data_IF_299307571280
#
_entry.id   IF_299307571280
#
_cell.length_a   1.000
_cell.length_b   1.000
_cell.length_c   1.000
_cell.angle_alpha   90.00
_cell.angle_beta   90.00
_cell.angle_gamma   90.00
#
_symmetry.space_group_name_H-M   'P 1'
#
loop_
_entity.id
_entity.type
_entity.pdbx_description
1 polymer ?
#
# COMPACT_ATOMS: atom_id res chain seq x y z
N UNK A 1 -52.63 -27.81 34.61
CA UNK A 1 -51.53 -26.87 34.89
C UNK A 1 -52.36 -25.39 35.17
N UNK A 2 -51.58 -24.73 36.20
CA UNK A 2 -52.48 -23.78 36.65
C UNK A 2 -52.43 -22.33 35.16
N UNK A 3 -52.99 -21.13 35.23
CA UNK A 3 -52.99 -20.32 34.37
C UNK A 3 -51.36 -19.96 34.57
N UNK A 4 -51.55 -19.55 35.48
CA UNK A 4 -49.63 -18.93 35.82
C UNK A 4 -48.85 -19.22 35.84
N UNK A 5 -48.57 -20.68 35.47
CA UNK A 5 -47.47 -21.38 35.59
C UNK A 5 -47.39 -21.58 33.32
N UNK A 6 -48.52 -21.57 32.97
CA UNK A 6 -48.18 -21.63 31.58
C UNK A 6 -48.09 -20.11 30.49
N UNK A 7 -48.23 -19.12 31.69
CA UNK A 7 -47.96 -17.56 31.06
C UNK A 7 -46.15 -17.21 31.70
N UNK A 8 -45.58 -17.76 32.90
CA UNK A 8 -44.38 -17.82 33.04
C UNK A 8 -43.56 -18.72 32.27
N UNK A 9 -44.21 -20.08 31.17
CA UNK A 9 -43.19 -20.52 30.62
C UNK A 9 -43.44 -19.92 29.22
N UNK A 10 -44.90 -19.15 28.90
CA UNK A 10 -44.34 -18.49 27.42
C UNK A 10 -43.65 -17.25 27.83
N UNK A 11 -43.30 -16.62 28.50
CA UNK A 11 -42.48 -16.08 28.96
C UNK A 11 -40.78 -15.76 28.80
N UNK A 12 -40.35 -17.07 29.61
CA UNK A 12 -39.42 -18.10 29.30
C UNK A 12 -38.87 -17.94 28.32
N UNK A 13 -40.11 -18.95 27.14
CA UNK A 13 -39.54 -18.88 25.71
C UNK A 13 -39.21 -18.07 24.98
N UNK A 14 -39.83 -17.01 25.28
CA UNK A 14 -40.01 -15.49 24.45
C UNK A 14 -38.58 -15.04 24.79
N UNK A 15 -38.24 -14.89 25.98
CA UNK A 15 -37.06 -14.38 26.31
C UNK A 15 -36.05 -15.18 26.00
N UNK A 16 -35.80 -16.51 25.96
CA UNK A 16 -34.54 -17.85 25.07
C UNK A 16 -34.40 -17.04 23.33
N UNK A 17 -36.14 -16.80 22.99
CA UNK A 17 -35.93 -16.63 21.53
C UNK A 17 -35.35 -15.31 21.20
N UNK A 18 -35.52 -14.31 21.97
CA UNK A 18 -35.22 -12.71 21.87
C UNK A 18 -33.54 -12.69 22.26
N UNK A 19 -32.85 -13.62 23.22
CA UNK A 19 -31.47 -13.76 23.37
C UNK A 19 -31.07 -14.47 22.53
N UNK A 20 -31.38 -15.63 21.33
CA UNK A 20 -30.98 -16.06 20.38
C UNK A 20 -30.93 -15.51 19.22
N UNK A 21 -31.92 -13.92 19.11
CA UNK A 21 -31.81 -13.68 18.22
C UNK A 21 -30.55 -12.23 18.19
N UNK A 22 -30.92 -11.94 19.31
CA UNK A 22 -29.56 -11.02 19.79
C UNK A 22 -28.02 -11.39 19.12
N UNK A 23 -27.84 -12.77 19.44
CA UNK A 23 -26.20 -13.46 19.44
C UNK A 23 -26.28 -13.80 17.87
N UNK A 24 -27.33 -13.49 16.76
CA UNK A 24 -27.25 -13.63 15.55
C UNK A 24 -26.93 -12.46 14.40
N UNK A 25 -27.45 -11.36 15.12
CA UNK A 25 -27.00 -10.37 14.74
C UNK A 25 -26.40 -9.20 15.02
N UNK A 26 -24.99 -9.50 16.54
CA UNK A 26 -24.22 -8.35 17.44
C UNK A 26 -22.56 -9.00 16.90
N UNK A 27 -22.67 -10.23 15.82
CA UNK A 27 -21.74 -10.81 15.37
C UNK A 27 -20.94 -9.41 13.88
N UNK A 28 -20.53 -8.81 14.50
CA UNK A 28 -19.61 -8.44 12.69
C UNK A 28 -18.66 -9.53 12.36
N UNK A 29 -18.94 -10.49 11.52
CA UNK A 29 -18.09 -11.65 11.01
C UNK A 29 -17.08 -10.18 10.32
N UNK A 30 -16.33 -9.87 10.27
CA UNK A 30 -15.14 -9.22 9.73
C UNK A 30 -14.58 -11.07 9.10
N UNK A 31 -14.99 -11.21 8.22
CA UNK A 31 -14.16 -12.60 7.27
C UNK A 31 -13.11 -12.05 7.05
N UNK A 32 -12.01 -11.98 8.25
CA UNK A 32 -10.73 -12.19 7.45
C UNK A 32 -10.52 -13.16 6.23
N UNK A 33 -10.54 -12.87 5.18
CA UNK A 33 -10.67 -13.75 3.97
C UNK A 33 -8.82 -14.17 3.51
N UNK A 34 -8.31 -15.34 4.70
CA UNK A 34 -7.59 -15.98 4.79
C UNK A 34 -6.91 -17.27 3.60
N UNK A 35 -6.83 -16.03 2.54
CA UNK A 35 -6.68 -16.87 1.04
C UNK A 35 -5.38 -15.53 0.40
N UNK A 36 -5.06 -16.32 -0.51
CA UNK A 36 -4.03 -15.72 -1.43
C UNK A 36 -4.53 -15.54 -2.65
N UNK A 37 -4.34 -14.08 -3.26
CA UNK A 37 -4.61 -13.27 -4.58
C UNK A 37 -3.35 -13.25 -5.08
N UNK A 38 -3.59 -14.07 -6.74
CA UNK A 38 -2.65 -14.02 -7.60
C UNK A 38 -2.69 -12.40 -8.84
N UNK A 39 -1.56 -11.43 -8.85
CA UNK A 39 -1.48 -10.74 -9.63
C UNK A 39 -0.48 -10.71 -10.78
N UNK A 40 -0.39 -10.12 -11.96
CA UNK A 40 0.36 -10.11 -12.58
C UNK A 40 1.57 -8.47 -12.37
N UNK A 41 2.50 -7.83 -11.94
CA UNK A 41 3.39 -7.55 -11.49
C UNK A 41 4.09 -6.59 -12.65
N UNK A 42 4.23 -4.99 -12.56
CA UNK A 42 4.65 -4.79 -13.86
C UNK A 42 5.82 -5.21 -14.33
N UNK A 43 6.46 -6.10 -14.01
CA UNK A 43 7.47 -6.96 -14.55
C UNK A 43 6.65 -8.01 -15.86
N UNK A 44 5.62 -8.28 -15.40
CA UNK A 44 4.65 -8.91 -16.59
C UNK A 44 4.81 -10.51 -16.02
N UNK A 45 5.32 -10.13 -13.96
CA UNK A 45 5.45 -11.80 -13.23
C UNK A 45 4.43 -12.19 -12.69
N UNK A 46 4.00 -13.58 -12.55
CA UNK A 46 2.96 -13.67 -11.82
C UNK A 46 3.13 -13.83 -10.51
N UNK A 47 2.66 -13.04 -9.57
CA UNK A 47 2.96 -13.03 -8.38
C UNK A 47 1.92 -12.87 -7.01
N UNK A 48 2.08 -14.66 -6.12
CA UNK A 48 0.84 -14.41 -5.17
C UNK A 48 1.38 -14.03 -3.98
N UNK A 49 0.33 -13.03 -3.71
CA UNK A 49 0.58 -12.18 -2.43
C UNK A 49 -1.07 -12.37 -1.32
N UNK A 50 -0.78 -12.14 -0.62
CA UNK A 50 -1.94 -12.18 0.42
C UNK A 50 -3.39 -11.58 0.01
N UNK A 51 -4.34 -11.96 0.60
CA UNK A 51 -5.53 -10.83 -0.36
C UNK A 51 -5.75 -9.96 1.26
N UNK A 52 -5.36 -10.05 2.41
CA UNK A 52 -5.35 -8.86 3.07
C UNK A 52 -4.19 -8.08 2.92
N UNK A 53 -3.98 -7.11 2.72
CA UNK A 53 -2.70 -6.40 2.56
C UNK A 53 -2.82 -5.29 3.48
N UNK A 54 -2.20 -5.52 4.74
CA UNK A 54 -1.75 -4.54 6.18
C UNK A 54 -0.13 -4.74 6.42
N UNK A 55 0.96 -4.79 5.73
CA UNK A 55 2.19 -4.83 6.06
C UNK A 55 2.69 -4.83 5.05
N UNK A 56 3.29 -3.44 4.26
CA UNK A 56 4.15 -3.34 3.31
C UNK A 56 5.30 -2.64 3.42
N UNK A 57 6.43 -2.73 2.68
CA UNK A 57 7.56 -2.33 2.89
C UNK A 57 8.31 -1.99 1.60
N UNK A 58 8.60 -0.83 1.32
CA UNK A 58 9.82 -0.86 -0.03
C UNK A 58 10.65 -0.71 0.17
N UNK A 59 11.34 -0.99 -0.90
CA UNK A 59 13.13 -0.87 -1.19
C UNK A 59 13.94 0.67 -1.29
N UNK A 60 13.13 1.39 -1.37
CA UNK A 60 14.07 2.36 -1.69
C UNK A 60 12.44 3.57 -1.43
N UNK A 61 13.17 4.78 -1.02
CA UNK A 61 12.31 6.00 -0.67
C UNK A 61 11.69 6.55 -1.63
N UNK A 62 11.36 7.05 -2.52
CA UNK A 62 10.46 6.94 -3.83
C UNK A 62 9.21 6.13 -3.74
N UNK A 63 9.27 4.83 -3.66
CA UNK A 63 8.34 4.09 -3.27
C UNK A 63 7.61 4.37 -2.23
N UNK A 64 8.41 4.33 -0.98
CA UNK A 64 7.71 4.51 0.56
C UNK A 64 6.82 5.30 0.14
N UNK A 65 7.24 6.33 -0.14
CA UNK A 65 6.58 7.75 -0.57
C UNK A 65 4.89 7.48 -1.38
N UNK A 66 4.82 6.69 -2.33
CA UNK A 66 3.97 6.20 -2.91
C UNK A 66 2.87 5.74 -2.15
N UNK A 67 3.16 4.69 -1.36
CA UNK A 67 2.47 3.97 -0.16
C UNK A 67 2.01 4.85 0.47
N UNK A 68 2.85 5.35 1.39
CA UNK A 68 2.66 6.24 2.52
C UNK A 68 1.28 7.51 1.67
N UNK A 69 1.46 7.85 0.64
CA UNK A 69 0.48 8.53 -0.20
C UNK A 69 -1.04 8.19 -0.29
N UNK A 70 -0.92 6.64 -0.18
CA UNK A 70 -2.06 5.72 -0.71
C UNK A 70 -2.90 5.36 0.67
N UNK A 71 -2.32 4.38 1.01
CA UNK A 71 -2.18 3.43 2.27
C UNK A 71 -0.99 3.61 3.60
N UNK A 72 -0.77 5.34 4.16
CA UNK A 72 -0.02 5.11 4.97
C UNK A 72 0.11 4.23 6.35
N UNK A 73 -1.45 3.19 6.70
CA UNK A 73 -1.61 2.47 7.60
C UNK A 73 -1.23 1.33 7.41
N UNK A 74 -0.67 0.94 5.99
CA UNK A 74 -0.54 -0.45 5.74
C UNK A 74 1.06 -0.03 5.83
N UNK A 75 1.83 0.96 5.80
CA UNK A 75 3.31 0.97 5.96
C UNK A 75 4.03 -0.03 7.31
N UNK A 76 5.40 -0.88 6.84
CA UNK A 76 5.23 -1.58 7.81
C UNK A 76 6.55 -0.96 8.32
N UNK A 77 7.35 0.05 7.44
CA UNK A 77 8.54 0.43 8.28
C UNK A 77 8.27 1.94 6.83
N UNK A 78 9.25 2.54 6.85
CA UNK A 78 10.13 3.78 6.40
C UNK A 78 11.80 3.37 6.24
N UNK A 79 12.63 4.21 4.81
CA UNK A 79 13.85 4.39 4.62
C UNK A 79 15.09 4.30 4.99
N UNK A 80 14.29 5.69 5.98
CA UNK A 80 15.77 7.02 6.62
C UNK A 80 14.76 7.63 7.61
N UNK A 81 15.07 8.12 8.54
CA UNK A 81 13.92 8.77 9.41
C UNK A 81 13.88 9.86 8.91
N UNK A 82 13.12 10.89 8.94
CA UNK A 82 11.97 11.93 9.24
C UNK A 82 12.80 13.43 9.83
N UNK A 83 13.51 14.42 9.42
CA UNK A 83 13.71 15.44 10.19
C UNK A 83 12.48 16.19 10.61
N UNK A 84 13.16 16.57 11.47
CA UNK A 84 11.98 17.49 12.70
C UNK A 84 11.36 18.67 11.72
N UNK A 85 11.52 18.85 10.29
CA UNK A 85 11.18 19.91 9.29
C UNK A 85 10.37 18.90 8.74
N UNK A 86 10.86 18.06 8.05
CA UNK A 86 9.54 17.19 7.12
C UNK A 86 8.77 16.72 8.12
N UNK A 87 8.60 16.35 9.35
CA UNK A 87 7.33 16.30 10.44
C UNK A 87 6.42 17.12 10.29
N UNK A 88 6.74 18.16 9.72
CA UNK A 88 5.79 19.46 10.17
C UNK A 88 4.56 19.38 9.14
N UNK A 89 4.72 18.55 7.96
CA UNK A 89 4.50 18.22 6.64
C UNK A 89 3.89 16.82 7.15
N UNK A 90 3.59 15.97 8.36
CA UNK A 90 3.40 14.58 8.40
C UNK A 90 2.05 14.68 9.53
N UNK A 91 0.97 13.94 9.40
CA UNK A 91 -0.11 13.75 10.58
C UNK A 91 0.40 13.87 11.72
N UNK A 92 0.35 13.96 12.76
CA UNK A 92 0.77 13.62 14.33
C UNK A 92 0.30 11.63 14.75
N UNK A 93 -0.71 11.35 13.75
CA UNK A 93 -0.74 9.64 14.05
C UNK A 93 0.51 9.01 12.93
N UNK A 94 0.96 9.93 12.58
CA UNK A 94 2.06 8.71 11.67
C UNK A 94 3.36 9.42 12.01
N UNK A 95 3.66 10.71 12.69
CA UNK A 95 5.08 10.82 13.33
C UNK A 95 6.05 9.94 13.44
N UNK A 96 5.89 9.29 14.78
CA UNK A 96 6.01 8.00 15.27
C UNK A 96 5.64 6.72 14.67
N UNK A 97 5.15 6.63 13.90
CA UNK A 97 4.47 5.27 13.94
C UNK A 97 5.32 4.04 12.98
N UNK A 98 6.35 5.17 12.43
CA UNK A 98 6.92 3.35 11.49
C UNK A 98 8.69 3.59 11.90
N UNK A 99 8.95 2.29 12.42
CA UNK A 99 10.60 2.04 12.41
C UNK A 99 11.07 2.44 11.04
N UNK A 100 12.49 2.55 11.43
CA UNK A 100 13.39 2.95 10.08
C UNK A 100 14.15 1.15 9.52
N UNK A 101 13.64 1.03 8.44
CA UNK A 101 14.12 -0.40 7.94
C UNK A 101 15.55 -0.12 7.25
N UNK A 102 16.05 1.27 6.64
CA UNK A 102 16.86 1.29 5.34
C UNK A 102 16.47 1.07 3.80
N UNK A 103 17.47 0.46 3.13
CA UNK A 103 16.99 0.29 1.75
C UNK A 103 18.24 0.79 0.82
N UNK A 104 17.71 0.36 -0.22
CA UNK A 104 18.41 0.07 -1.70
C UNK A 104 19.08 1.76 -2.33
N UNK A 105 19.32 2.50 -1.56
CA UNK A 105 19.43 4.01 -2.19
C UNK A 105 20.43 4.95 -1.76
N UNK A 106 21.24 5.44 -2.91
CA UNK A 106 22.46 6.42 -2.76
C UNK A 106 23.56 5.01 -2.77
N UNK A 107 24.05 5.19 -1.54
CA UNK A 107 25.27 4.38 -0.86
C UNK A 107 24.78 3.34 -0.27
N UNK A 108 23.69 3.31 0.34
CA UNK A 108 22.85 2.56 1.04
C UNK A 108 22.98 0.61 0.43
N UNK A 109 23.55 -0.19 1.02
CA UNK A 109 22.74 -1.65 0.47
C UNK A 109 21.64 -1.72 1.82
N UNK A 110 20.86 -2.28 1.64
CA UNK A 110 19.74 -2.41 2.51
C UNK A 110 19.76 -3.84 3.03
N UNK A 111 19.23 -4.18 4.42
CA UNK A 111 19.36 -5.23 5.72
C UNK A 111 18.51 -5.92 5.32
N UNK A 112 18.18 -7.61 4.20
CA UNK A 112 17.48 -8.22 4.58
C UNK A 112 16.78 -8.81 5.59
N UNK A 113 17.45 -9.13 6.62
CA UNK A 113 16.78 -9.29 8.16
C UNK A 113 16.04 -7.82 8.89
N UNK A 114 16.56 -7.02 8.54
CA UNK A 114 15.21 -5.48 9.17
C UNK A 114 13.88 -5.41 8.15
N UNK A 115 14.05 -6.11 7.07
CA UNK A 115 12.91 -5.97 6.14
C UNK A 115 12.27 -7.44 6.21
N UNK A 116 12.53 -8.48 6.79
CA UNK A 116 12.02 -9.75 7.16
C UNK A 116 11.46 -9.44 8.55
N UNK A 117 12.03 -8.84 9.25
CA UNK A 117 11.43 -8.66 10.60
C UNK A 117 10.57 -7.48 11.19
N UNK A 118 10.21 -6.73 9.83
CA UNK A 118 9.42 -5.55 9.60
C UNK A 118 7.79 -6.87 9.33
N UNK A 119 8.05 -8.11 9.70
CA UNK A 119 6.65 -8.64 8.51
C UNK A 119 6.12 -8.81 7.78
N UNK A 120 6.19 -8.29 6.57
CA UNK A 120 5.80 -7.62 5.53
C UNK A 120 5.23 -8.73 4.33
N UNK A 121 3.39 -8.50 4.04
CA UNK A 121 2.99 -9.34 2.98
C UNK A 121 3.34 -9.31 2.16
N UNK A 122 4.43 -8.37 1.27
CA UNK A 122 5.26 -8.70 0.37
C UNK A 122 6.23 -7.16 0.27
N UNK A 123 7.22 -7.35 -0.17
CA UNK A 123 8.79 -6.16 -0.34
C UNK A 123 8.16 -5.35 -1.94
N UNK A 124 7.99 -4.58 -2.15
CA UNK A 124 7.82 -3.54 -3.37
C UNK A 124 9.25 -3.32 -3.64
N UNK A 125 9.60 -3.77 -4.95
CA UNK A 125 10.81 -3.41 -5.73
C UNK A 125 10.47 -2.68 -6.78
N UNK A 126 11.40 -1.53 -6.68
CA UNK A 126 11.48 -0.37 -7.98
C UNK A 126 11.96 -1.05 -9.02
N UNK A 127 11.65 -0.87 -10.11
CA UNK A 127 11.87 -1.34 -11.53
C UNK A 127 11.64 -0.07 -12.99
N UNK A 128 13.21 0.39 -13.71
CA UNK A 128 13.40 0.89 -14.51
C UNK A 128 11.88 0.64 -15.75
N UNK A 129 11.78 1.94 -16.42
CA UNK A 129 10.88 1.69 -17.05
C UNK A 129 10.86 0.64 -18.36
N UNK A 130 10.16 -0.26 -18.96
CA UNK A 130 10.25 -0.53 -20.51
C UNK A 130 10.49 -1.96 -20.65
N UNK A 131 11.22 -2.16 -21.86
CA UNK A 131 10.69 -3.79 -22.07
C UNK A 131 11.99 -4.08 -22.10
N UNK A 132 12.96 -4.11 -20.97
CA UNK A 132 14.27 -4.59 -20.55
C UNK A 132 14.70 -3.87 -19.59
N UNK A 133 13.57 -4.10 -18.43
CA UNK A 133 13.62 -4.19 -17.08
C UNK A 133 15.27 -5.35 -16.55
N UNK A 134 16.31 -5.15 -15.87
CA UNK A 134 16.96 -6.01 -15.54
C UNK A 134 16.33 -6.74 -14.31
N UNK A 135 15.79 -7.70 -14.29
CA UNK A 135 15.17 -8.41 -13.13
C UNK A 135 16.07 -9.13 -12.49
N UNK A 136 17.31 -9.11 -12.43
CA UNK A 136 18.10 -10.11 -11.73
C UNK A 136 18.39 -9.54 -9.88
N UNK A 137 18.01 -8.29 -10.29
CA UNK A 137 18.01 -7.54 -8.84
C UNK A 137 16.78 -7.93 -7.86
N UNK A 138 15.37 -7.94 -8.78
CA UNK A 138 14.18 -8.49 -8.20
C UNK A 138 13.93 -9.94 -8.02
N UNK A 139 14.84 -10.93 -8.76
CA UNK A 139 14.90 -12.26 -8.54
C UNK A 139 15.68 -12.54 -7.55
N UNK A 140 17.27 -11.33 -7.32
CA UNK A 140 18.36 -11.81 -6.00
C UNK A 140 17.21 -11.17 -4.74
N UNK A 141 16.14 -10.09 -5.03
CA UNK A 141 16.30 -9.88 -3.84
C UNK A 141 14.60 -10.82 -3.59
N UNK A 142 14.20 -11.66 -4.52
CA UNK A 142 12.73 -13.00 -4.26
C UNK A 142 14.12 -14.11 -3.49
N UNK A 143 15.06 -14.64 -3.96
CA UNK A 143 16.00 -15.85 -3.20
C UNK A 143 16.13 -15.22 -2.08
N UNK A 144 16.72 -13.63 -1.47
CA UNK A 144 16.87 -13.56 -0.30
C UNK A 144 15.72 -13.32 0.73
N UNK A 145 14.73 -12.79 0.60
CA UNK A 145 13.33 -12.38 1.18
C UNK A 145 12.76 -14.15 1.19
N UNK A 146 13.17 -14.97 0.92
CA UNK A 146 12.67 -16.15 0.42
C UNK A 146 11.20 -16.48 0.08
N UNK A 147 10.30 -16.79 1.38
CA UNK A 147 8.95 -16.73 1.26
C UNK A 147 8.09 -15.69 1.35
N UNK A 148 8.78 -14.29 1.43
CA UNK A 148 7.82 -13.18 1.47
C UNK A 148 7.92 -12.73 -0.14
N UNK A 149 6.92 -12.15 -0.38
CA UNK A 149 6.79 -11.63 -2.48
C UNK A 149 7.61 -10.74 -2.54
N UNK A 150 8.02 -10.77 -3.44
CA UNK A 150 8.54 -9.24 -3.86
C UNK A 150 7.64 -9.35 -5.60
N UNK A 151 7.50 -7.92 -5.11
CA UNK A 151 5.95 -7.54 -6.42
C UNK A 151 7.12 -6.03 -7.10
N UNK A 152 7.54 -6.64 -8.35
CA UNK A 152 8.34 -5.43 -9.27
C UNK A 152 7.47 -4.06 -9.60
N UNK A 153 7.13 -3.35 -9.38
CA UNK A 153 6.63 -1.55 -9.50
C UNK A 153 7.54 -1.05 -10.44
N UNK A 154 7.02 -0.26 -11.58
CA UNK A 154 7.71 0.94 -12.30
C UNK A 154 8.01 1.80 -11.02
N UNK A 155 9.57 2.32 -11.46
CA UNK A 155 9.78 3.35 -10.82
C UNK A 155 8.90 4.66 -10.78
N UNK A 156 9.03 5.75 -10.03
CA UNK A 156 8.04 6.90 -9.74
C UNK A 156 9.11 8.12 -10.25
N UNK A 157 10.34 8.16 -11.28
CA UNK A 157 11.29 9.01 -11.03
C UNK A 157 10.98 10.17 -12.70
N UNK A 158 10.30 9.47 -13.33
CA UNK A 158 9.53 10.11 -14.32
C UNK A 158 7.67 10.63 -13.79
N UNK A 159 7.68 11.54 -13.78
CA UNK A 159 6.17 12.05 -13.15
C UNK A 159 5.14 12.43 -14.17
N UNK A 160 5.70 11.94 -15.72
CA UNK A 160 5.00 11.57 -16.66
C UNK A 160 4.30 10.68 -17.08
N UNK A 161 5.27 9.66 -16.10
CA UNK A 161 4.61 8.27 -16.30
C UNK A 161 4.35 7.61 -15.48
N UNK A 162 4.18 7.86 -14.16
CA UNK A 162 4.22 7.91 -12.65
C UNK A 162 2.61 7.25 -12.40
N UNK A 163 1.49 7.82 -13.27
CA UNK A 163 0.11 7.38 -12.92
C UNK A 163 -0.22 6.26 -12.85
N UNK A 164 0.80 5.29 -13.78
CA UNK A 164 0.35 3.62 -13.96
C UNK A 164 0.58 3.18 -12.83
N UNK A 165 1.95 3.28 -12.17
CA UNK A 165 2.56 3.01 -10.84
C UNK A 165 1.66 3.31 -9.33
N UNK A 166 1.21 4.92 -9.86
CA UNK A 166 -0.32 4.99 -9.18
C UNK A 166 -1.44 4.51 -8.93
N UNK A 167 -1.70 3.90 -9.83
CA UNK A 167 -3.21 3.07 -10.20
C UNK A 167 -2.54 1.40 -9.77
N UNK A 168 -1.83 0.81 -10.45
CA UNK A 168 -1.16 -0.68 -9.72
C UNK A 168 -1.22 -0.59 -8.22
N UNK A 169 -0.50 0.09 -7.79
CA UNK A 169 -0.19 0.51 -6.36
C UNK A 169 -2.00 0.74 -5.52
N UNK A 170 -2.71 1.44 -5.66
CA UNK A 170 -4.18 1.83 -5.61
C UNK A 170 -4.89 0.53 -5.81
N UNK A 171 -4.59 -0.24 -6.84
CA UNK A 171 -5.38 -1.69 -6.64
C UNK A 171 -5.08 -2.46 -5.71
N UNK A 172 -3.69 -2.86 -5.53
CA UNK A 172 -3.40 -3.46 -4.91
C UNK A 172 -3.34 -3.71 -3.37
N UNK A 173 -3.30 -1.87 -3.08
CA UNK A 173 -3.49 -1.82 -1.40
C UNK A 173 -5.40 -1.08 -1.05
N UNK A 174 -5.89 -1.37 -2.08
CA UNK A 174 -7.51 -1.42 -1.75
C UNK A 174 -7.63 0.31 -1.93
N UNK A 175 -7.10 0.76 -2.04
CA UNK A 175 -6.64 2.46 -2.20
C UNK A 175 -6.91 3.37 -3.83
N UNK A 176 -7.90 2.53 -4.42
CA UNK A 176 -8.14 3.09 -5.93
C UNK A 176 -8.71 4.38 -5.82
N UNK A 177 -9.53 4.81 -4.76
CA UNK A 177 -9.87 6.50 -4.48
C UNK A 177 -9.19 7.42 -4.43
N UNK A 178 -8.44 6.89 -3.60
CA UNK A 178 -6.24 8.09 -3.12
C UNK A 178 -5.77 7.94 -4.57
N UNK A 179 -5.45 6.82 -4.75
CA UNK A 179 -4.88 7.02 -6.35
C UNK A 179 -5.56 7.77 -7.72
N UNK A 180 -6.95 7.57 -7.44
CA UNK A 180 -7.36 8.73 -8.52
C UNK A 180 -7.28 9.90 -8.46
N UNK A 181 -7.52 10.35 -6.99
CA UNK A 181 -7.55 11.85 -6.79
C UNK A 181 -5.70 12.07 -6.90
N UNK A 182 -5.12 11.21 -6.41
CA UNK A 182 -3.26 11.82 -6.96
C UNK A 182 -2.60 11.57 -8.10
N UNK A 183 -3.82 10.65 -9.29
CA UNK A 183 -3.85 11.01 -10.31
C UNK A 183 -4.27 12.38 -10.78
N UNK A 184 -5.33 12.48 -10.91
CA UNK A 184 -6.15 13.73 -11.08
C UNK A 184 -5.39 14.70 -10.62
N UNK A 185 -4.57 14.69 -9.01
CA UNK A 185 -3.31 16.48 -9.24
C UNK A 185 -2.50 16.23 -10.08
N UNK A 186 -1.54 14.98 -10.19
CA UNK A 186 -0.58 14.90 -10.95
C UNK A 186 -0.91 15.42 -12.56
N UNK A 187 -2.19 14.98 -13.45
CA UNK A 187 -2.54 15.77 -14.29
C UNK A 187 -3.00 16.91 -14.55
N UNK A 188 -3.36 17.74 -13.31
CA UNK A 188 -4.08 18.80 -13.40
C UNK A 188 -2.73 19.88 -13.47
N UNK A 189 -1.45 19.41 -12.53
CA UNK A 189 -0.43 20.32 -12.99
C UNK A 189 0.26 19.89 -13.54
N UNK A 190 0.74 18.69 -14.48
CA UNK A 190 1.59 18.49 -15.65
C UNK A 190 0.77 18.89 -16.90
N UNK A 191 -0.71 19.10 -17.04
CA UNK A 191 -1.12 20.39 -18.04
C UNK A 191 -0.42 21.31 -17.93
N UNK A 192 -0.99 22.08 -16.58
CA UNK A 192 -0.29 23.48 -16.86
C UNK A 192 1.00 23.96 -16.99
N UNK A 193 1.88 22.88 -16.12
CA UNK A 193 3.37 23.20 -16.54
C UNK A 193 3.64 23.18 -18.15
N UNK A 194 2.74 21.71 -19.03
CA UNK A 194 2.97 21.45 -20.77
C UNK A 194 2.84 23.02 -21.16
N UNK A 195 1.07 23.60 -20.84
CA UNK A 195 0.88 24.50 -21.59
C UNK A 195 1.50 25.83 -22.03
N UNK A 196 2.16 25.91 -19.89
CA UNK A 196 3.00 26.91 -20.22
C UNK A 196 4.69 27.02 -21.02
N UNK A 197 5.61 25.41 -20.59
CA UNK A 197 6.33 25.11 -21.26
C UNK A 197 6.31 25.31 -22.71
N UNK A 198 5.25 24.78 -23.36
CA UNK A 198 4.93 24.91 -25.04
C UNK A 198 4.40 26.06 -25.33
N UNK A 199 4.43 27.19 -24.52
CA UNK A 199 4.37 28.63 -24.93
C UNK A 199 5.72 29.10 -25.20
N UNK A 200 6.76 29.11 -24.86
CA UNK A 200 8.20 29.57 -24.33
C UNK A 200 8.94 29.24 -25.93
N UNK A 201 9.38 30.14 -26.79
CA UNK A 201 9.88 29.49 -27.71
C UNK A 201 11.50 29.22 -27.25
N UNK A 202 12.22 28.32 -28.57
CA UNK A 202 12.93 27.50 -28.01
C UNK A 202 13.99 28.52 -27.97
N UNK A 203 14.23 29.60 -28.19
CA UNK A 203 15.06 30.88 -28.36
C UNK A 203 15.40 30.96 -26.70
N UNK A 204 14.13 31.16 -26.14
CA UNK A 204 13.93 31.84 -24.67
C UNK A 204 14.07 30.39 -23.82
N UNK A 205 14.28 29.06 -23.84
CA UNK A 205 14.04 28.24 -23.33
C UNK A 205 15.53 28.48 -22.99
N UNK A 206 15.82 28.13 -21.22
CA UNK A 206 16.57 28.48 -20.09
C UNK A 206 17.40 27.28 -21.10
N UNK A 207 19.03 26.97 -20.77
CA UNK A 207 19.59 25.93 -20.82
C UNK A 207 19.98 25.65 -18.97
N UNK A 208 19.67 24.67 -18.77
CA UNK A 208 19.89 23.87 -17.17
C UNK A 208 20.84 22.39 -17.81
#
# INVERSE_FOLDING_TARGET
>A
MEKKTKIILVILIALVACGAAISLFASPSSVTSSGNNTITDMANRTVTIPNSVDRIVATSPPMTTIMYMLAPEKLAGVNFQWTDEELTYVPDQYKDKFPVIGGWFGSQDGNYEEFIAAEPNFVVESIDEGMGVDLSTVEERQEKFGSIPVVAVTDNTNVTKIDSTIEFMGKILTAEDKAQELIGFNDKYLSEVNSVASSIPDSEKKSV
#
